data_IF_472965290799
#
_entry.id   IF_472965290799
#
_cell.length_a   1.000
_cell.length_b   1.000
_cell.length_c   1.000
_cell.angle_alpha   90.00
_cell.angle_beta   90.00
_cell.angle_gamma   90.00
#
_symmetry.space_group_name_H-M   'P 1'
#
loop_
_entity.id
_entity.type
_entity.pdbx_description
1 polymer ?
#
# COMPACT_ATOMS: atom_id res chain seq x y z
N UNK A 1 -47.64 -56.42 -21.00
CA UNK A 1 -48.05 -55.62 -22.35
C UNK A 1 -47.50 -54.67 -21.79
N UNK A 2 -46.46 -53.61 -21.86
CA UNK A 2 -45.92 -52.40 -21.71
C UNK A 2 -45.32 -51.97 -23.38
N UNK A 3 -45.83 -50.70 -23.54
CA UNK A 3 -45.47 -49.61 -23.96
C UNK A 3 -46.97 -48.76 -24.21
N UNK A 4 -46.36 -46.89 -24.41
CA UNK A 4 -45.03 -46.17 -24.55
C UNK A 4 -44.28 -45.37 -23.78
N UNK A 5 -43.13 -45.05 -24.05
CA UNK A 5 -42.40 -43.61 -24.52
C UNK A 5 -43.18 -42.24 -24.51
N UNK A 6 -41.84 -41.21 -23.49
CA UNK A 6 -41.52 -39.95 -23.82
C UNK A 6 -42.63 -39.11 -24.20
N UNK A 7 -42.07 -37.79 -23.56
CA UNK A 7 -42.15 -36.12 -24.12
C UNK A 7 -41.73 -35.08 -23.02
N UNK A 8 -40.64 -34.70 -21.94
CA UNK A 8 -39.93 -33.00 -23.02
C UNK A 8 -40.67 -31.89 -22.46
N UNK A 9 -39.89 -31.17 -21.93
CA UNK A 9 -39.94 -29.71 -21.51
C UNK A 9 -40.49 -29.33 -19.65
N UNK A 10 -39.45 -28.54 -19.13
CA UNK A 10 -38.85 -27.16 -18.87
C UNK A 10 -38.51 -27.03 -18.36
N UNK A 11 -37.03 -26.42 -18.70
CA UNK A 11 -36.39 -25.98 -17.62
C UNK A 11 -37.11 -24.31 -17.72
N UNK A 12 -37.03 -24.05 -16.70
CA UNK A 12 -37.06 -22.07 -16.59
C UNK A 12 -38.04 -21.99 -15.16
N UNK A 13 -37.83 -22.15 -14.03
CA UNK A 13 -38.51 -20.86 -13.06
C UNK A 13 -37.21 -21.18 -11.87
N UNK A 14 -36.58 -20.68 -11.25
CA UNK A 14 -35.65 -19.98 -10.08
C UNK A 14 -34.32 -18.71 -10.71
N UNK A 15 -35.06 -17.80 -10.92
CA UNK A 15 -34.43 -16.63 -11.12
C UNK A 15 -35.04 -15.78 -10.61
N UNK A 16 -35.29 -15.75 -8.79
CA UNK A 16 -35.44 -14.90 -7.88
C UNK A 16 -34.45 -15.18 -6.98
N UNK A 17 -33.69 -13.38 -6.45
CA UNK A 17 -32.97 -13.22 -5.36
C UNK A 17 -31.66 -13.50 -4.95
N UNK A 18 -30.73 -13.52 -5.88
CA UNK A 18 -29.31 -13.73 -5.13
C UNK A 18 -28.97 -12.44 -6.03
N UNK A 19 -29.31 -11.16 -5.77
CA UNK A 19 -28.44 -10.01 -5.90
C UNK A 19 -27.96 -9.64 -4.92
N UNK A 20 -26.94 -10.70 -4.59
CA UNK A 20 -25.73 -10.67 -4.01
C UNK A 20 -24.74 -8.80 -4.16
N UNK A 21 -25.48 -8.15 -3.16
CA UNK A 21 -24.87 -6.62 -2.57
C UNK A 21 -23.29 -6.54 -3.11
N UNK A 22 -22.78 -6.85 -3.88
CA UNK A 22 -21.43 -6.85 -3.94
C UNK A 22 -20.96 -5.28 -3.51
N UNK A 23 -20.72 -4.94 -2.36
CA UNK A 23 -20.26 -3.72 -1.66
C UNK A 23 -19.48 -2.68 -2.91
N UNK A 24 -19.07 -2.17 -3.32
CA UNK A 24 -18.08 -1.29 -4.20
C UNK A 24 -16.97 -1.03 -3.35
N UNK A 25 -15.94 -1.39 -4.07
CA UNK A 25 -14.78 -0.83 -3.19
C UNK A 25 -13.94 -0.15 -4.48
N UNK A 26 -14.03 1.21 -4.12
CA UNK A 26 -13.30 2.88 -4.43
C UNK A 26 -11.78 3.04 -3.79
N UNK A 27 -11.06 2.65 -4.93
CA UNK A 27 -9.37 3.88 -4.71
C UNK A 27 -9.06 4.49 -4.90
N UNK A 28 -8.62 5.90 -4.19
CA UNK A 28 -8.27 7.27 -4.37
C UNK A 28 -6.67 7.29 -3.67
N UNK A 29 -5.85 7.74 -4.87
CA UNK A 29 -4.84 8.22 -4.43
C UNK A 29 -4.36 9.41 -3.55
N UNK A 30 -3.86 8.98 -2.85
CA UNK A 30 -4.09 10.65 -1.94
C UNK A 30 -2.14 10.93 -1.64
N UNK A 31 -1.77 12.38 -1.51
CA UNK A 31 -0.68 13.23 -1.43
C UNK A 31 -0.34 12.82 0.30
N UNK A 32 -1.44 12.37 1.41
CA UNK A 32 -1.37 11.89 2.70
C UNK A 32 -2.78 11.27 3.10
N UNK A 33 -1.64 9.97 4.00
CA UNK A 33 -3.10 9.50 5.26
C UNK A 33 -2.22 9.35 6.73
N UNK A 34 -3.53 9.27 7.43
CA UNK A 34 -2.93 8.76 8.57
C UNK A 34 -3.62 7.40 8.86
N UNK A 35 -2.53 6.81 9.63
CA UNK A 35 -1.90 5.49 9.86
C UNK A 35 -3.25 4.88 10.85
N UNK A 36 -3.37 3.47 11.12
CA UNK A 36 -4.32 3.36 12.54
C UNK A 36 -3.64 3.69 13.98
N UNK A 37 -2.12 3.59 13.67
CA UNK A 37 -1.63 4.33 15.02
C UNK A 37 -1.64 6.13 15.42
N UNK A 38 -2.54 6.35 14.47
CA UNK A 38 -2.35 8.02 14.75
C UNK A 38 -1.44 9.09 13.63
N UNK A 39 0.09 7.93 12.91
CA UNK A 39 1.01 8.74 12.56
C UNK A 39 0.29 9.35 11.04
N UNK A 40 0.80 10.55 10.51
CA UNK A 40 0.59 10.68 9.41
C UNK A 40 1.90 10.67 8.45
N UNK A 41 1.26 9.49 7.32
CA UNK A 41 2.49 9.55 6.18
C UNK A 41 2.03 10.41 4.72
N UNK A 42 3.10 10.46 4.49
CA UNK A 42 3.11 11.81 3.02
C UNK A 42 3.79 11.41 1.90
N UNK A 43 3.75 11.34 0.71
CA UNK A 43 4.39 11.20 -0.09
C UNK A 43 5.05 12.00 -0.63
N UNK A 44 6.55 11.64 -0.34
CA UNK A 44 7.74 12.19 -0.32
C UNK A 44 8.64 11.52 0.28
N UNK A 45 8.20 10.83 2.00
CA UNK A 45 8.82 10.40 3.03
C UNK A 45 9.63 9.33 2.65
N UNK A 46 10.81 9.45 3.56
CA UNK A 46 11.45 8.28 3.73
C UNK A 46 10.90 7.49 5.00
N UNK A 47 11.24 6.08 4.32
CA UNK A 47 10.70 4.88 5.32
C UNK A 47 11.45 3.49 5.46
N UNK A 48 11.52 2.90 6.57
CA UNK A 48 11.55 1.88 6.48
C UNK A 48 11.16 0.50 5.73
N UNK A 49 11.12 -0.14 4.81
CA UNK A 49 10.36 -0.85 4.19
C UNK A 49 10.79 -2.37 4.27
N UNK A 50 9.69 -3.10 4.42
CA UNK A 50 9.94 -4.71 5.36
C UNK A 50 9.24 -5.96 3.67
N UNK A 51 9.75 -6.55 3.25
CA UNK A 51 9.53 -7.54 2.39
C UNK A 51 9.58 -8.77 2.54
N UNK A 52 9.53 -10.05 2.28
CA UNK A 52 9.70 -10.93 2.95
C UNK A 52 11.15 -11.29 2.03
N UNK A 53 11.84 -12.37 2.59
CA UNK A 53 13.46 -13.06 2.29
C UNK A 53 14.58 -11.61 2.44
N UNK A 54 14.44 -10.57 2.58
CA UNK A 54 15.30 -9.34 2.76
C UNK A 54 14.91 -8.57 4.14
N UNK A 55 16.15 -7.65 4.20
CA UNK A 55 16.40 -6.99 5.50
C UNK A 55 15.19 -5.90 5.53
N UNK A 56 14.90 -5.10 6.82
CA UNK A 56 14.66 -3.74 6.34
C UNK A 56 15.55 -2.95 5.71
N UNK A 57 14.89 -2.56 4.39
CA UNK A 57 15.53 -1.50 4.08
C UNK A 57 15.14 -0.15 3.65
N UNK A 58 15.68 1.01 3.26
CA UNK A 58 15.34 2.43 3.41
C UNK A 58 15.06 2.22 1.82
N UNK A 59 13.78 3.16 1.98
CA UNK A 59 12.62 3.53 0.48
C UNK A 59 11.92 4.57 0.86
N UNK A 60 11.61 5.35 -0.46
CA UNK A 60 11.11 7.06 -0.44
C UNK A 60 9.62 6.30 -0.96
N UNK A 61 8.36 7.32 -0.03
CA UNK A 61 6.87 6.54 -0.76
C UNK A 61 7.07 7.56 -1.89
N UNK A 62 6.13 7.21 -3.06
CA UNK A 62 5.85 7.97 -4.15
C UNK A 62 4.36 8.48 -4.84
N UNK A 63 3.73 7.12 -4.25
CA UNK A 63 2.33 7.40 -3.46
C UNK A 63 1.37 6.89 -2.89
N UNK A 64 0.43 7.12 -2.30
CA UNK A 64 -0.60 6.52 -1.39
C UNK A 64 -1.94 6.33 -2.30
N UNK A 65 -2.27 4.77 -1.74
CA UNK A 65 -3.65 4.95 -2.15
C UNK A 65 -4.18 4.02 -1.24
N UNK A 66 -5.76 4.76 -1.13
CA UNK A 66 -6.51 4.53 0.27
C UNK A 66 -7.78 3.67 -0.54
N UNK A 67 -8.15 2.61 -0.10
CA UNK A 67 -9.18 1.61 -0.47
C UNK A 67 -10.75 1.80 0.27
N UNK A 68 -11.70 2.38 -0.07
CA UNK A 68 -12.90 2.10 0.58
C UNK A 68 -14.06 1.50 0.03
N UNK A 69 -15.07 1.07 0.61
CA UNK A 69 -16.10 0.52 0.23
C UNK A 69 -17.13 1.95 0.04
N UNK A 70 -18.35 2.25 -0.48
CA UNK A 70 -19.32 2.70 -0.72
C UNK A 70 -19.55 3.05 0.90
N UNK A 71 -19.77 2.20 1.86
CA UNK A 71 -20.08 2.59 3.11
C UNK A 71 -19.02 3.41 3.91
N UNK A 72 -18.34 3.96 3.12
CA UNK A 72 -17.28 4.68 4.27
C UNK A 72 -15.55 3.79 4.92
N UNK A 73 -16.41 2.30 4.66
CA UNK A 73 -15.48 1.57 5.34
C UNK A 73 -14.43 1.49 4.83
N UNK A 74 -12.48 1.78 5.78
CA UNK A 74 -11.63 1.40 4.86
C UNK A 74 -11.57 -0.30 4.73
N UNK A 75 -11.03 -0.44 3.92
CA UNK A 75 -9.98 -1.61 3.05
C UNK A 75 -9.02 -1.97 3.42
N UNK A 76 -8.26 -0.86 2.70
CA UNK A 76 -6.60 -0.95 2.52
C UNK A 76 -5.98 0.14 2.93
N UNK A 77 -4.94 0.48 2.74
CA UNK A 77 -4.01 1.48 2.78
C UNK A 77 -2.68 1.37 2.11
N UNK A 78 -2.16 1.25 1.01
CA UNK A 78 -1.11 1.30 0.51
C UNK A 78 -0.07 2.21 0.19
N UNK A 79 1.29 2.10 0.26
CA UNK A 79 1.94 2.84 -0.79
C UNK A 79 2.98 1.99 -1.62
N UNK A 80 3.26 2.72 -2.91
CA UNK A 80 4.36 3.00 -3.55
C UNK A 80 5.54 3.09 -3.45
N UNK A 81 6.39 2.48 -3.26
CA UNK A 81 7.73 2.90 -2.81
C UNK A 81 8.70 2.83 -3.89
N UNK A 82 9.81 4.00 -4.30
CA UNK A 82 11.13 3.34 -4.75
C UNK A 82 12.04 3.61 -3.67
N UNK A 83 12.95 2.03 -3.34
CA UNK A 83 13.99 1.45 -3.27
C UNK A 83 15.26 2.41 -3.33
N UNK A 84 15.69 2.81 -1.83
CA UNK A 84 17.45 4.02 -1.88
C UNK A 84 18.03 2.59 -2.76
N UNK A 85 18.83 2.74 -2.98
CA UNK A 85 20.48 1.86 -4.04
C UNK A 85 19.75 0.70 -4.79
N UNK A 86 18.35 1.15 -5.30
CA UNK A 86 17.87 0.02 -6.44
C UNK A 86 17.10 0.81 -7.53
N UNK A 87 16.84 0.23 -8.90
CA UNK A 87 15.89 0.83 -9.72
C UNK A 87 14.60 0.34 -9.40
N UNK A 88 14.24 -0.60 -8.59
CA UNK A 88 12.51 -1.17 -8.27
C UNK A 88 11.37 -0.46 -7.81
N UNK A 89 10.66 -0.47 -8.11
CA UNK A 89 9.37 -0.44 -6.96
C UNK A 89 8.56 -1.50 -6.57
N UNK A 90 7.58 -0.79 -5.16
CA UNK A 90 6.98 -1.98 -4.91
C UNK A 90 5.99 -1.19 -4.08
N UNK A 91 4.82 -2.13 -4.26
CA UNK A 91 3.27 -1.12 -3.26
C UNK A 91 3.41 -2.36 -1.90
N UNK A 92 3.46 -1.69 -1.06
CA UNK A 92 3.60 -2.21 0.32
C UNK A 92 2.12 -1.62 0.80
N UNK A 93 1.23 -2.54 1.87
CA UNK A 93 0.57 -2.37 3.16
C UNK A 93 1.25 -1.47 4.02
N UNK A 94 0.61 -0.39 4.69
CA UNK A 94 1.59 0.41 5.60
C UNK A 94 1.92 0.00 6.30
N UNK A 95 1.11 -1.08 7.24
CA UNK A 95 2.12 -2.12 8.42
C UNK A 95 3.33 -2.64 7.77
N UNK A 96 4.04 -2.68 6.51
CA UNK A 96 5.29 -2.64 6.39
C UNK A 96 6.17 -2.05 6.05
N UNK A 97 5.68 -0.45 6.67
CA UNK A 97 6.49 0.82 6.12
C UNK A 97 6.66 0.83 8.03
N UNK A 98 7.82 1.83 8.33
CA UNK A 98 8.08 2.75 9.28
C UNK A 98 9.05 3.81 9.33
N UNK A 99 8.93 4.87 10.09
CA UNK A 99 9.36 5.98 9.91
C UNK A 99 11.23 5.45 10.06
N UNK A 100 11.67 5.97 9.05
CA UNK A 100 12.89 6.37 8.79
C UNK A 100 13.93 6.96 10.18
N UNK A 101 13.70 7.57 10.24
CA UNK A 101 14.06 8.56 11.36
C UNK A 101 13.97 8.46 12.71
N UNK A 102 12.49 7.99 13.29
CA UNK A 102 12.04 7.83 14.45
C UNK A 102 12.92 6.12 15.15
N UNK A 103 12.81 5.24 13.73
CA UNK A 103 12.87 3.84 13.92
C UNK A 103 14.83 3.39 13.70
N UNK A 104 15.59 4.43 13.26
CA UNK A 104 16.69 4.30 12.75
C UNK A 104 17.16 3.50 13.57
N UNK A 105 17.45 3.57 14.68
CA UNK A 105 18.65 2.62 16.05
C UNK A 105 18.07 1.25 15.79
N UNK A 106 16.58 1.13 15.51
CA UNK A 106 15.71 -0.39 15.32
C UNK A 106 16.51 -1.46 14.41
N UNK A 107 16.36 -0.55 12.93
CA UNK A 107 16.32 -1.13 11.78
C UNK A 107 17.68 -0.53 11.07
N UNK A 108 18.50 -0.64 11.87
CA UNK A 108 19.61 -0.15 11.17
C UNK A 108 20.33 -1.46 11.57
N UNK A 109 21.03 -2.24 10.59
CA UNK A 109 21.88 -3.39 10.58
C UNK A 109 23.44 -3.13 10.64
N UNK A 110 24.09 -2.78 11.62
CA UNK A 110 25.61 -1.91 11.71
C UNK A 110 26.37 -3.07 11.09
N UNK A 111 26.04 -4.28 10.94
CA UNK A 111 27.02 -5.31 9.94
C UNK A 111 26.79 -5.67 8.72
N UNK A 112 26.25 -4.99 8.19
CA UNK A 112 26.04 -4.86 6.81
C UNK A 112 26.37 -3.95 5.89
N UNK A 113 27.21 -3.94 4.88
CA UNK A 113 28.25 -3.54 4.11
C UNK A 113 27.45 -3.13 3.10
N UNK A 114 28.47 -2.52 1.97
CA UNK A 114 27.85 -2.48 0.49
C UNK A 114 26.75 -1.67 0.26
N UNK A 115 26.39 -2.22 -0.52
CA UNK A 115 24.82 -1.16 -1.14
C UNK A 115 24.26 -0.99 0.05
N UNK A 116 23.57 -2.11 0.88
CA UNK A 116 22.87 -1.49 2.02
C UNK A 116 23.43 -0.45 2.70
N UNK A 117 24.84 -0.10 3.19
CA UNK A 117 25.05 1.27 3.67
C UNK A 117 25.08 2.30 2.51
N UNK A 118 25.11 2.31 1.87
CA UNK A 118 25.16 3.27 1.01
C UNK A 118 23.69 3.58 0.62
N UNK A 119 22.76 3.18 0.44
CA UNK A 119 21.04 3.25 0.47
C UNK A 119 21.12 3.92 1.63
N UNK A 120 21.29 3.19 3.04
CA UNK A 120 20.77 4.29 4.04
C UNK A 120 20.91 5.10 4.50
N UNK A 121 22.41 5.44 3.69
CA UNK A 121 23.27 6.70 3.83
C UNK A 121 22.34 8.01 2.56
N UNK A 122 22.14 7.41 1.75
CA UNK A 122 21.21 8.43 0.66
C UNK A 122 19.92 8.80 0.90
N UNK A 123 19.29 7.83 1.77
CA UNK A 123 17.64 7.97 2.74
C UNK A 123 18.30 9.03 3.84
N UNK A 124 19.37 8.94 4.42
CA UNK A 124 19.65 9.58 5.69
C UNK A 124 19.75 11.12 5.05
N UNK A 125 20.42 11.21 3.99
CA UNK A 125 20.51 13.08 3.29
C UNK A 125 18.99 13.13 2.91
N UNK A 126 18.59 12.30 1.81
CA UNK A 126 17.12 12.46 1.65
C UNK A 126 16.37 13.00 2.90
N UNK A 127 16.19 12.49 4.03
CA UNK A 127 15.17 12.97 5.06
C UNK A 127 15.56 14.27 5.80
N UNK A 128 17.05 14.13 5.76
CA UNK A 128 17.02 15.67 5.95
C UNK A 128 16.51 16.95 5.41
N UNK A 129 16.84 16.44 3.81
CA UNK A 129 16.01 17.24 3.19
C UNK A 129 14.71 17.72 2.96
N UNK A 130 13.81 16.63 3.82
CA UNK A 130 12.48 16.59 3.42
C UNK A 130 11.86 17.35 5.01
N UNK A 131 12.14 19.03 4.79
CA UNK A 131 12.07 19.89 5.73
C UNK A 131 10.43 19.89 5.47
N UNK A 132 9.52 20.49 6.94
CA UNK A 132 8.45 20.52 6.82
C UNK A 132 7.65 21.49 5.36
N UNK A 133 8.40 22.32 5.10
CA UNK A 133 7.96 23.43 3.90
C UNK A 133 8.13 22.49 2.72
N UNK A 134 9.38 21.54 2.58
CA UNK A 134 9.80 20.29 1.01
C UNK A 134 8.22 19.58 1.15
N UNK A 135 7.89 18.80 2.63
CA UNK A 135 6.71 17.78 2.68
C UNK A 135 5.72 18.91 2.02
N UNK A 136 4.82 20.10 2.70
CA UNK A 136 3.73 20.66 2.28
C UNK A 136 3.98 20.99 0.85
N UNK A 137 4.82 21.55 -0.04
CA UNK A 137 5.24 21.51 -1.31
C UNK A 137 4.95 19.81 -2.06
N UNK A 138 5.00 18.84 -1.56
CA UNK A 138 4.96 17.61 -2.25
C UNK A 138 3.42 17.19 -1.93
N UNK A 139 2.66 17.68 -1.21
CA UNK A 139 1.45 17.07 -0.70
C UNK A 139 0.37 18.56 -1.22
N UNK A 140 1.03 19.64 -2.01
CA UNK A 140 -0.02 20.20 -1.98
C UNK A 140 -0.30 20.52 -3.46
N UNK A 141 -0.31 19.76 -4.03
CA UNK A 141 -1.24 19.16 -5.48
C UNK A 141 -2.09 17.87 -5.09
N UNK A 142 -3.34 18.07 -4.37
CA UNK A 142 -4.86 17.42 -4.03
C UNK A 142 -5.59 18.12 -5.51
N UNK A 143 -5.69 17.27 -6.39
CA UNK A 143 -7.13 17.21 -7.46
C UNK A 143 -7.70 15.97 -6.91
#
# INVERSE_FOLDING_TARGET
MHAPSSSSSSSKEEKKLSNSLKMKVFSKKVSKCVTPDGRTICVGDIVWAKIYGFPWWPARILTITVSRKDNGLLVRQEACISWFGSPTTSILALSQLSPFLENFQSRFNKKRKGLYRKAVTEAAKAAKQLTPEVRALLTQFET
#
